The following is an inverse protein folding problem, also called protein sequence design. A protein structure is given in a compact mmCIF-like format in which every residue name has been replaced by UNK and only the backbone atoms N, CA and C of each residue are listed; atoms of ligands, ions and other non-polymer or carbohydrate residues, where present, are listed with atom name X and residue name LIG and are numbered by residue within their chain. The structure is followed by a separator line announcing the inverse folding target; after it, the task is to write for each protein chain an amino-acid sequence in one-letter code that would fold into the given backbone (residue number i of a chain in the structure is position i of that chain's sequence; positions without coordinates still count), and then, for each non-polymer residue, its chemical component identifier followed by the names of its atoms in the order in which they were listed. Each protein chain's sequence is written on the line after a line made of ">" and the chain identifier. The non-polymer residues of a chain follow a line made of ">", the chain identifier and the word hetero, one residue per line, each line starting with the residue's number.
data_IF_854563718163
#
_entry.id   IF_854563718163
#
_cell.length_a   1.000
_cell.length_b   1.000
_cell.length_c   1.000
_cell.angle_alpha   90.00
_cell.angle_beta   90.00
_cell.angle_gamma   90.00
#
_symmetry.space_group_name_H-M   'P 1'
#
loop_
_entity.id
_entity.type
_entity.pdbx_description
1 polymer ?
#
# COMPACT_ATOMS: atom_id res chain seq x y z
N UNK A 1 6.35 45.00 4.70
CA UNK A 1 6.38 44.18 3.77
C UNK A 1 7.99 44.20 2.76
N UNK A 2 8.88 43.51 2.80
CA UNK A 2 9.64 43.39 1.98
C UNK A 2 9.22 43.41 1.16
N UNK A 3 9.50 44.31 -0.37
CA UNK A 3 9.46 44.33 -1.88
C UNK A 3 10.81 43.32 -2.50
N UNK A 4 9.80 42.16 -2.81
CA UNK A 4 10.97 41.16 -3.96
C UNK A 4 11.00 42.11 -5.22
N UNK A 5 11.88 42.20 -5.75
CA UNK A 5 12.28 42.78 -7.02
C UNK A 5 12.90 41.08 -8.17
N UNK A 6 12.04 41.45 -8.83
CA UNK A 6 12.04 40.09 -10.06
C UNK A 6 12.78 40.90 -11.09
N UNK A 7 14.15 39.87 -11.37
CA UNK A 7 15.17 40.55 -12.42
C UNK A 7 15.23 39.35 -13.62
N UNK A 8 14.98 40.18 -14.65
CA UNK A 8 15.14 38.68 -15.82
C UNK A 8 16.73 39.20 -16.80
N UNK A 9 17.62 37.93 -16.65
CA UNK A 9 19.00 38.55 -17.20
C UNK A 9 18.85 38.80 -18.98
N UNK A 10 19.07 39.25 -19.70
CA UNK A 10 19.55 39.26 -20.97
C UNK A 10 20.29 38.77 -21.15
N UNK A 11 21.50 39.31 -20.76
CA UNK A 11 22.90 38.88 -21.60
C UNK A 11 23.96 38.58 -20.05
N UNK A 12 24.83 38.07 -20.22
CA UNK A 12 26.16 38.14 -19.58
C UNK A 12 25.99 36.31 -18.26
N UNK A 13 26.99 36.52 -17.53
CA UNK A 13 26.42 35.36 -16.71
C UNK A 13 25.57 35.02 -15.84
N UNK A 14 24.90 36.45 -15.10
CA UNK A 14 23.34 35.76 -14.91
C UNK A 14 22.39 35.31 -15.88
N UNK A 15 22.49 35.52 -17.22
CA UNK A 15 22.01 34.72 -18.15
C UNK A 15 22.13 33.25 -18.54
N UNK A 16 23.96 32.93 -18.28
CA UNK A 16 23.46 31.57 -18.63
C UNK A 16 23.67 31.12 -17.75
N UNK A 17 23.69 31.26 -16.12
CA UNK A 17 23.49 30.40 -15.15
C UNK A 17 21.35 30.42 -15.34
N UNK A 18 20.98 31.25 -15.24
CA UNK A 18 19.68 30.92 -15.73
C UNK A 18 19.12 29.79 -16.47
N UNK A 19 19.81 30.09 -17.62
CA UNK A 19 19.79 29.28 -18.89
C UNK A 19 19.65 27.73 -18.58
N UNK A 20 21.21 27.52 -17.91
CA UNK A 20 21.91 26.27 -16.90
C UNK A 20 20.67 25.72 -16.12
N UNK A 21 19.63 26.49 -15.38
CA UNK A 21 19.20 26.57 -14.46
C UNK A 21 17.51 26.00 -15.14
N UNK A 22 17.52 26.66 -16.32
CA UNK A 22 16.00 26.28 -16.70
C UNK A 22 16.23 24.53 -17.43
N UNK A 23 17.75 24.22 -18.01
CA UNK A 23 18.11 23.08 -18.94
C UNK A 23 18.19 21.93 -17.58
N UNK A 24 18.49 22.57 -16.10
CA UNK A 24 18.12 21.14 -15.90
C UNK A 24 16.95 20.66 -14.88
N UNK A 25 16.41 21.78 -14.85
CA UNK A 25 14.88 21.80 -14.52
C UNK A 25 13.88 21.06 -15.80
N UNK A 26 13.98 21.31 -16.79
CA UNK A 26 13.73 20.84 -17.94
C UNK A 26 14.11 18.73 -17.66
N UNK A 27 15.21 18.61 -17.61
CA UNK A 27 16.12 17.36 -17.60
C UNK A 27 15.04 16.59 -16.49
N UNK A 28 15.54 17.80 -15.09
CA UNK A 28 14.19 16.74 -13.95
C UNK A 28 12.84 16.50 -14.35
N UNK A 29 12.78 17.53 -15.09
CA UNK A 29 10.84 17.36 -15.46
C UNK A 29 10.86 15.86 -16.47
N UNK A 30 11.36 15.69 -17.23
CA UNK A 30 11.34 14.77 -18.20
C UNK A 30 11.75 13.43 -17.77
N UNK A 31 13.15 13.17 -16.45
CA UNK A 31 12.96 12.36 -15.87
C UNK A 31 12.03 11.69 -15.09
N UNK A 32 11.10 12.88 -14.44
CA UNK A 32 10.29 12.76 -14.05
C UNK A 32 9.01 11.87 -14.35
N UNK A 33 8.78 12.54 -15.39
CA UNK A 33 7.98 11.95 -16.65
C UNK A 33 7.94 10.21 -16.70
N UNK A 34 9.34 10.31 -17.30
CA UNK A 34 9.52 8.90 -17.68
C UNK A 34 8.98 8.07 -16.61
N UNK A 35 9.96 8.61 -14.97
CA UNK A 35 9.45 7.31 -14.24
C UNK A 35 8.18 7.20 -13.71
N UNK A 36 7.11 8.08 -14.10
CA UNK A 36 5.37 8.11 -13.72
C UNK A 36 5.24 7.30 -14.61
N UNK A 37 5.85 6.99 -15.99
CA UNK A 37 5.12 6.11 -17.50
C UNK A 37 5.70 4.77 -16.59
N UNK A 38 6.98 4.98 -16.20
CA UNK A 38 7.80 3.43 -16.32
C UNK A 38 6.15 2.66 -14.86
N UNK A 39 6.58 3.41 -13.79
CA UNK A 39 5.65 3.07 -12.44
C UNK A 39 4.33 2.57 -12.83
N UNK A 40 3.43 3.39 -13.95
CA UNK A 40 2.37 2.95 -14.35
C UNK A 40 1.96 1.79 -14.56
N UNK A 41 3.52 1.61 -15.71
CA UNK A 41 3.35 0.15 -16.91
C UNK A 41 3.56 -0.95 -15.68
N UNK A 42 4.52 -1.01 -14.37
CA UNK A 42 4.43 -2.12 -13.56
C UNK A 42 3.71 -2.21 -12.76
N UNK A 43 2.77 -1.35 -12.15
CA UNK A 43 1.29 -1.52 -11.68
C UNK A 43 0.29 -2.10 -12.62
N UNK A 44 0.14 -1.75 -14.02
CA UNK A 44 -0.53 -2.55 -14.96
C UNK A 44 -0.09 -3.81 -15.04
N UNK A 45 1.41 -4.28 -15.01
CA UNK A 45 1.25 -5.66 -15.39
C UNK A 45 1.47 -6.68 -14.50
N UNK A 46 1.13 -5.89 -12.71
CA UNK A 46 0.92 -6.00 -11.46
C UNK A 46 -0.61 -6.98 -11.36
N UNK A 47 -1.34 -6.01 -11.72
CA UNK A 47 -2.85 -5.73 -11.94
C UNK A 47 -3.14 -7.09 -12.91
N UNK A 48 -2.76 -7.14 -14.32
CA UNK A 48 -2.59 -8.04 -15.43
C UNK A 48 -1.95 -9.72 -14.41
N UNK A 49 -1.00 -9.64 -13.93
CA UNK A 49 -0.64 -10.84 -13.63
C UNK A 49 -1.51 -11.52 -12.55
N UNK A 50 -1.93 -11.10 -11.76
CA UNK A 50 -2.68 -10.94 -10.61
C UNK A 50 -4.07 -11.06 -10.85
N UNK A 51 -4.69 -10.76 -12.08
CA UNK A 51 -5.90 -10.62 -12.54
C UNK A 51 -6.87 -9.46 -11.63
N UNK A 52 -6.26 -8.26 -11.38
CA UNK A 52 -7.09 -7.48 -9.87
C UNK A 52 -8.07 -6.74 -10.47
N UNK A 53 -9.23 -6.53 -9.75
CA UNK A 53 -10.37 -5.38 -10.41
C UNK A 53 -9.43 -3.98 -10.94
N UNK A 54 -8.85 -3.79 -10.03
CA UNK A 54 -8.39 -2.33 -10.41
C UNK A 54 -6.50 -1.95 -10.17
N UNK A 55 -6.32 -1.27 -10.54
CA UNK A 55 -4.83 -0.55 -10.54
C UNK A 55 -4.14 -0.80 -9.15
N UNK A 56 -3.57 -1.31 -8.52
CA UNK A 56 -2.79 -1.31 -7.00
C UNK A 56 -2.01 -0.45 -6.72
N UNK A 57 -3.05 0.61 -6.55
CA UNK A 57 -1.91 2.15 -6.30
C UNK A 57 -1.43 2.28 -4.68
N UNK A 58 -2.45 1.80 -3.76
CA UNK A 58 -2.31 1.44 -2.92
C UNK A 58 -2.38 0.01 -2.25
N UNK A 59 -1.49 -0.78 -1.96
CA UNK A 59 -1.17 -2.09 -1.52
C UNK A 59 -1.10 -2.19 0.17
N UNK A 60 -1.65 -3.00 1.35
CA UNK A 60 -1.43 -3.38 2.43
C UNK A 60 -1.17 -4.66 2.36
N UNK A 61 0.21 -4.77 2.50
CA UNK A 61 0.19 -5.97 3.39
C UNK A 61 0.11 -7.01 5.20
N UNK A 62 0.01 -7.63 5.18
CA UNK A 62 -0.64 -7.74 7.15
C UNK A 62 0.90 -8.73 6.96
N UNK A 63 1.35 -9.30 7.66
CA UNK A 63 2.48 -10.38 8.56
C UNK A 63 2.00 -10.35 10.20
N UNK A 64 1.30 -11.71 10.70
CA UNK A 64 1.51 -12.27 11.98
C UNK A 64 2.31 -12.90 12.14
N UNK A 65 3.25 -12.61 13.39
CA UNK A 65 4.36 -12.46 13.93
C UNK A 65 4.72 -13.04 15.22
N UNK A 66 4.83 -13.98 15.49
CA UNK A 66 5.15 -14.80 16.98
C UNK A 66 6.30 -14.50 17.57
N UNK A 67 6.51 -13.63 18.74
CA UNK A 67 7.69 -13.27 19.17
C UNK A 67 7.64 -14.15 20.45
N UNK A 68 8.50 -15.66 20.53
CA UNK A 68 9.34 -16.02 21.99
C UNK A 68 7.98 -16.53 22.96
N UNK A 69 7.19 -16.91 22.65
CA UNK A 69 6.06 -17.77 23.15
C UNK A 69 4.87 -16.80 24.11
N UNK A 70 5.27 -15.68 24.29
CA UNK A 70 4.20 -14.53 24.80
C UNK A 70 3.42 -13.55 24.37
N UNK A 71 3.74 -12.78 22.96
CA UNK A 71 3.71 -11.98 22.70
C UNK A 71 3.40 -11.70 21.10
N UNK A 72 2.11 -11.95 20.50
CA UNK A 72 1.79 -12.36 19.28
C UNK A 72 2.08 -10.91 18.68
N UNK A 73 2.65 -10.13 17.86
CA UNK A 73 2.35 -9.24 16.74
C UNK A 73 2.09 -9.55 15.66
N UNK A 74 1.53 -8.23 14.88
CA UNK A 74 0.87 -8.25 13.65
C UNK A 74 1.98 -6.64 13.27
N UNK A 75 1.86 -7.01 11.62
CA UNK A 75 2.85 -5.90 11.08
C UNK A 75 1.89 -5.56 9.56
N UNK A 76 1.62 -4.26 9.58
CA UNK A 76 0.86 -3.78 8.28
C UNK A 76 2.21 -2.84 7.89
N UNK A 77 2.77 -3.05 6.40
CA UNK A 77 2.87 -2.36 5.56
C UNK A 77 2.51 -1.84 4.53
N UNK A 78 2.55 -0.47 4.08
CA UNK A 78 1.84 0.07 3.22
C UNK A 78 2.61 0.70 1.96
N UNK A 79 2.20 0.54 1.02
CA UNK A 79 3.06 0.38 -0.31
C UNK A 79 2.18 2.16 -1.68
N UNK A 80 2.56 2.77 -1.60
CA UNK A 80 1.35 3.63 -1.92
C UNK A 80 2.37 4.79 -3.49
N UNK A 81 2.02 4.87 -4.39
CA UNK A 81 2.44 5.68 -5.79
C UNK A 81 3.67 5.39 -5.89
N UNK A 82 3.53 3.75 -5.94
CA UNK A 82 5.07 2.94 -6.24
C UNK A 82 5.92 2.93 -5.52
N UNK A 83 6.38 3.69 -4.43
CA UNK A 83 7.14 3.23 -3.22
C UNK A 83 6.47 2.90 -1.71
N UNK A 84 7.41 2.68 -0.87
CA UNK A 84 6.94 2.43 0.39
C UNK A 84 6.48 3.49 0.95
N UNK A 85 5.21 3.35 1.75
CA UNK A 85 4.55 4.68 2.64
C UNK A 85 4.62 4.65 3.75
N UNK A 86 5.90 4.58 4.19
CA UNK A 86 6.47 4.08 5.54
C UNK A 86 5.67 4.64 6.55
N UNK A 87 4.87 6.03 6.45
CA UNK A 87 4.55 6.99 7.36
C UNK A 87 3.12 6.28 7.49
N UNK A 88 2.80 5.14 6.96
CA UNK A 88 1.75 4.53 6.81
C UNK A 88 1.63 3.06 7.37
N UNK A 89 3.32 2.79 7.90
CA UNK A 89 3.48 1.74 8.41
C UNK A 89 2.77 1.33 10.22
N UNK A 90 2.29 0.09 10.25
CA UNK A 90 1.39 -0.06 11.87
C UNK A 90 2.45 -1.16 12.46
N UNK A 91 2.71 -1.10 13.50
CA UNK A 91 2.59 -2.56 14.44
C UNK A 91 1.74 -2.84 15.45
N UNK A 92 0.87 -3.62 15.58
CA UNK A 92 -0.36 -4.22 16.29
C UNK A 92 0.26 -4.80 17.46
N UNK A 93 0.48 -4.45 18.70
CA UNK A 93 -0.09 -5.50 19.89
C UNK A 93 -1.59 -5.97 19.97
N UNK A 94 -1.20 -7.54 20.01
CA UNK A 94 -2.59 -8.12 20.25
C UNK A 94 -3.10 -8.35 21.60
N UNK A 95 -3.90 -8.09 21.91
CA UNK A 95 -4.09 -7.55 23.63
C UNK A 95 -5.39 -8.83 23.78
N UNK A 96 -5.77 -9.64 22.75
CA UNK A 96 -7.43 -10.86 23.35
C UNK A 96 -6.49 -11.94 23.23
N UNK A 97 -5.43 -12.35 22.83
CA UNK A 97 -5.19 -13.50 22.63
C UNK A 97 -3.90 -14.45 23.09
N UNK A 98 -4.50 -14.99 24.24
CA UNK A 98 -3.27 -15.83 25.11
C UNK A 98 -2.88 -17.42 24.70
N UNK A 99 -3.41 -17.59 23.33
CA UNK A 99 -2.65 -18.54 22.64
C UNK A 99 -2.24 -18.17 20.93
N UNK A 100 -1.21 -18.88 20.80
CA UNK A 100 -0.74 -18.56 19.17
C UNK A 100 -1.90 -19.02 18.56
N UNK A 101 -2.82 -18.35 18.12
CA UNK A 101 -3.89 -18.36 17.33
C UNK A 101 -4.01 -16.99 16.13
N UNK A 102 -2.95 -17.79 14.85
CA UNK A 102 -3.12 -16.38 13.67
C UNK A 102 -4.69 -16.06 13.56
N UNK A 103 -5.62 -16.88 13.39
CA UNK A 103 -7.25 -16.36 12.45
C UNK A 103 -7.46 -15.09 13.64
N UNK A 104 -7.35 -15.61 14.84
CA UNK A 104 -7.79 -14.60 16.08
C UNK A 104 -7.37 -12.90 16.00
N UNK A 105 -5.73 -13.29 15.92
CA UNK A 105 -5.10 -12.49 15.72
C UNK A 105 -4.94 -11.37 14.15
N UNK A 106 -5.38 -12.01 13.19
CA UNK A 106 -5.89 -12.11 11.64
C UNK A 106 -6.80 -10.91 11.74
N UNK A 107 -7.97 -11.59 12.59
CA UNK A 107 -9.56 -10.55 13.09
C UNK A 107 -9.53 -9.58 13.69
N UNK A 108 -8.45 -9.43 14.69
CA UNK A 108 -8.41 -8.26 15.91
C UNK A 108 -7.98 -7.25 14.65
N UNK A 109 -6.45 -7.38 14.07
CA UNK A 109 -5.53 -6.71 13.59
C UNK A 109 -6.78 -6.19 11.86
N UNK A 110 -7.00 -6.87 11.28
CA UNK A 110 -8.05 -6.06 10.16
C UNK A 110 -9.05 -5.21 10.71
N UNK A 111 -9.58 -6.10 11.24
CA UNK A 111 -10.86 -4.92 11.92
C UNK A 111 -10.73 -3.74 12.67
N UNK A 112 -9.45 -3.96 13.29
CA UNK A 112 -8.92 -2.56 13.85
C UNK A 112 -8.72 -1.54 12.71
N UNK A 113 -8.25 -1.94 11.74
CA UNK A 113 -7.16 -1.38 10.29
C UNK A 113 -8.78 -0.88 9.82
N UNK A 114 -9.51 -1.91 9.21
CA UNK A 114 -10.28 -1.14 8.70
C UNK A 114 -11.97 -0.75 9.57
N UNK A 115 -12.18 -0.36 10.22
CA UNK A 115 -12.89 0.00 11.30
C UNK A 115 -12.48 1.74 11.20
N UNK A 116 -11.13 1.98 11.38
CA UNK A 116 -10.74 3.48 10.83
C UNK A 116 -10.67 3.57 9.33
N UNK A 117 -10.72 3.17 8.32
CA UNK A 117 -10.99 3.34 7.07
C UNK A 117 -12.32 3.05 7.23
N UNK A 118 -13.33 2.80 7.32
CA UNK A 118 -14.58 3.28 7.05
C UNK A 118 -15.49 4.34 7.70
N UNK A 119 -14.27 4.83 8.97
CA UNK A 119 -14.30 6.17 9.50
C UNK A 119 -14.28 6.84 8.76
N UNK A 120 -13.11 6.85 7.78
CA UNK A 120 -13.01 8.18 7.14
C UNK A 120 -11.51 8.48 7.50
N UNK A 121 -11.10 7.88 8.72
CA UNK A 121 -9.50 8.28 9.12
C UNK A 121 -8.36 7.91 7.84
N UNK A 122 -9.01 7.01 7.31
CA UNK A 122 -7.78 6.56 6.48
C UNK A 122 -8.69 5.80 4.99
N UNK A 123 -7.90 6.07 3.83
CA UNK A 123 -8.55 5.38 2.32
C UNK A 123 -8.11 3.67 2.66
N UNK A 124 -9.72 2.90 1.91
CA UNK A 124 -9.15 1.83 1.85
C UNK A 124 -8.23 1.48 0.31
N UNK A 125 -7.15 0.34 0.80
CA UNK A 125 -6.09 -0.18 -0.16
C UNK A 125 -6.87 -0.51 -1.60
N UNK A 126 -6.18 -0.73 -2.37
CA UNK A 126 -6.55 -0.78 -3.91
C UNK A 126 -6.37 -2.56 -3.94
N UNK A 127 -5.48 -3.10 -3.29
CA UNK A 127 -4.86 -4.25 -2.40
C UNK A 127 -4.82 -4.56 -1.44
N UNK A 128 -5.37 -5.90 -0.79
CA UNK A 128 -4.49 -5.95 0.20
C UNK A 128 -3.95 -7.53 0.36
N UNK A 129 -2.79 -7.68 1.12
CA UNK A 129 -2.19 -8.59 1.11
C UNK A 129 -2.00 -9.59 2.06
N UNK A 130 -2.33 -10.74 2.64
CA UNK A 130 -2.17 -11.41 4.12
C UNK A 130 -0.79 -12.61 3.63
N UNK A 131 0.38 -12.00 4.17
CA UNK A 131 1.76 -12.98 4.47
C UNK A 131 1.32 -14.02 5.39
N UNK A 132 0.73 -15.44 4.78
CA UNK A 132 -0.11 -16.63 5.15
C UNK A 132 -0.69 -17.40 4.26
N UNK A 133 -1.17 -18.21 4.90
CA UNK A 133 -2.16 -19.52 4.43
C UNK A 133 -3.35 -19.13 3.87
N UNK A 134 -4.00 -20.35 3.20
CA UNK A 134 -5.49 -19.90 3.11
C UNK A 134 -6.65 -19.98 4.20
N UNK A 135 -6.02 -20.59 5.37
CA UNK A 135 -6.95 -20.14 6.52
C UNK A 135 -7.05 -18.68 7.18
N UNK A 136 -5.83 -18.01 6.81
CA UNK A 136 -5.18 -16.38 7.47
C UNK A 136 -6.21 -15.74 5.90
N UNK A 137 -6.21 -16.03 5.03
CA UNK A 137 -7.23 -15.35 3.64
C UNK A 137 -8.74 -15.90 4.40
N UNK A 138 -9.00 -16.96 4.70
CA UNK A 138 -10.56 -17.13 4.97
C UNK A 138 -10.82 -15.96 6.54
N UNK A 139 -9.99 -15.79 6.97
CA UNK A 139 -10.28 -15.26 8.36
C UNK A 139 -10.14 -13.97 8.18
N UNK A 140 -9.31 -13.12 7.60
CA UNK A 140 -9.93 -11.54 6.47
C UNK A 140 -10.81 -11.69 5.72
N UNK A 141 -11.17 -12.20 4.85
CA UNK A 141 -12.44 -12.62 4.18
C UNK A 141 -13.86 -12.25 5.14
N UNK A 142 -14.12 -12.77 6.08
CA UNK A 142 -14.95 -13.04 7.33
C UNK A 142 -14.95 -11.22 7.82
N UNK A 143 -13.68 -10.86 7.87
CA UNK A 143 -13.20 -9.83 8.69
C UNK A 143 -14.03 -8.72 7.44
N UNK A 144 -13.61 -8.79 6.48
CA UNK A 144 -14.38 -7.58 5.47
C UNK A 144 -16.06 -7.71 5.19
N UNK A 145 -16.21 -8.88 5.42
CA UNK A 145 -17.99 -9.09 5.16
C UNK A 145 -18.45 -8.64 6.57
N UNK A 146 -18.19 -8.92 7.93
CA UNK A 146 -18.53 -8.62 9.01
C UNK A 146 -18.35 -7.06 8.84
N UNK A 147 -17.47 -6.59 8.59
CA UNK A 147 -17.71 -4.98 7.96
C UNK A 147 -18.04 -4.06 6.95
N UNK A 148 -18.76 -5.03 6.15
CA UNK A 148 -19.81 -4.80 5.12
C UNK A 148 -18.66 -4.16 3.68
N UNK A 149 -17.80 -4.67 3.90
CA UNK A 149 -16.89 -4.34 3.02
C UNK A 149 -17.05 -5.30 1.88
N UNK A 150 -17.22 -5.42 0.48
CA UNK A 150 -17.71 -6.28 -0.29
C UNK A 150 -16.24 -6.24 -0.60
N UNK A 151 -16.00 -8.16 -0.49
CA UNK A 151 -14.42 -8.31 -0.83
C UNK A 151 -15.01 -9.00 -2.72
N UNK A 152 -15.78 -8.79 -3.15
CA UNK A 152 -16.34 -9.20 -4.61
C UNK A 152 -15.69 -8.05 -5.04
N UNK A 153 -15.58 -6.60 -4.80
CA UNK A 153 -15.35 -5.75 -5.19
C UNK A 153 -13.78 -4.83 -4.39
N UNK A 154 -13.28 -5.93 -3.83
CA UNK A 154 -11.91 -5.20 -2.58
C UNK A 154 -11.42 -6.59 -3.41
N UNK A 155 -9.74 -6.26 -3.80
CA UNK A 155 -8.28 -7.32 -4.79
C UNK A 155 -7.83 -7.74 -3.06
N UNK A 156 -8.21 -8.76 -2.83
CA UNK A 156 -7.70 -9.31 -1.47
C UNK A 156 -6.63 -11.00 -2.13
N UNK A 157 -5.08 -10.70 -1.93
CA UNK A 157 -4.82 -12.71 -2.24
C UNK A 157 -3.99 -12.63 -0.89
N UNK A 158 -3.27 -14.10 -0.62
CA UNK A 158 -2.55 -14.92 0.34
C UNK A 158 -1.18 -14.91 -0.51
N UNK A 159 -0.25 -14.68 0.15
CA UNK A 159 0.91 -15.59 0.09
C UNK A 159 1.03 -16.48 0.78
N UNK A 160 1.64 -17.36 0.60
CA UNK A 160 2.40 -18.49 1.43
C UNK A 160 3.91 -18.36 0.95
N UNK A 161 4.70 -19.21 1.82
CA UNK A 161 6.11 -19.21 0.93
C UNK A 161 5.95 -20.54 0.08
N UNK A 162 4.89 -20.81 -0.25
CA UNK A 162 4.96 -21.60 -1.39
C UNK A 162 4.31 -21.71 -2.50
N UNK A 163 3.35 -21.02 -2.28
CA UNK A 163 2.01 -20.42 -3.24
C UNK A 163 0.94 -19.29 -2.82
N UNK A 164 0.63 -18.38 -4.77
CA UNK A 164 0.09 -17.60 -4.18
C UNK A 164 -1.31 -18.29 -4.09
N UNK A 165 -2.04 -17.50 -3.19
CA UNK A 165 -3.91 -18.00 -2.54
C UNK A 165 -4.67 -16.75 -2.97
N UNK A 166 -5.79 -16.83 -4.31
CA UNK A 166 -6.34 -15.70 -4.48
C UNK A 166 -7.40 -16.65 -4.29
N UNK A 167 -8.57 -15.54 -3.77
CA UNK A 167 -10.33 -16.20 -3.13
C UNK A 167 -10.66 -16.73 -4.48
N UNK A 168 -11.11 -18.19 -4.01
CA UNK A 168 -12.28 -19.27 -4.99
C UNK A 168 -12.91 -18.17 -4.99
N UNK A 169 -13.69 -17.79 -5.82
CA UNK A 169 -15.20 -17.57 -6.19
C UNK A 169 -16.01 -18.75 -6.33
N UNK A 170 -16.44 -19.41 -5.16
CA UNK A 170 -16.92 -20.30 -4.76
C UNK A 170 -18.50 -20.39 -6.15
N UNK A 171 -17.88 -20.76 -7.21
CA UNK A 171 -18.92 -21.20 -8.10
C UNK A 171 -19.91 -22.86 -7.94
N UNK A 172 -20.58 -22.73 -6.95
CA UNK A 172 -21.99 -23.56 -6.98
C UNK A 172 -22.68 -23.75 -8.36
#
# INVERSE_FOLDING_TARGET
>A
GHRVQLMVPKRGHKKELVSLAFQNARANLEEQRRRVVKDSEILRQVQNFLHLKKLPDRVECFDISHFSGEMTVASMVCWEGNKPAKENYRKYKLRTIHSPDDFASMEEVLTRRYQRALSGQQPLPDLIIIDGGKGQLNAALAVLEKLGIDWHQQDIIAVSYTHLTLPTNGTV
#
